data_IF_181177376793
#
_entry.id   IF_181177376793
#
_cell.length_a   1.000
_cell.length_b   1.000
_cell.length_c   1.000
_cell.angle_alpha   90.00
_cell.angle_beta   90.00
_cell.angle_gamma   90.00
#
_symmetry.space_group_name_H-M   'P 1'
#
loop_
_entity.id
_entity.type
_entity.pdbx_description
1 polymer ?
#
# COMPACT_ATOMS: atom_id res chain seq x y z
N UNK A 1 -24.31 -6.69 -3.03
CA UNK A 1 -24.69 -4.96 -2.65
C UNK A 1 -24.73 -4.91 -1.13
N UNK A 2 -23.63 -3.95 -1.35
CA UNK A 2 -23.10 -3.52 0.32
C UNK A 2 -24.42 -3.07 0.98
N UNK A 3 -25.06 -3.08 2.19
CA UNK A 3 -26.56 -2.54 2.29
C UNK A 3 -25.23 -1.52 3.40
N UNK A 4 -25.42 -0.10 2.69
CA UNK A 4 -24.82 1.24 2.95
C UNK A 4 -26.27 1.89 4.21
N UNK A 5 -27.34 1.45 4.41
CA UNK A 5 -28.19 1.59 5.31
C UNK A 5 -28.00 1.42 6.77
N UNK A 6 -27.22 0.47 6.75
CA UNK A 6 -26.97 -0.59 7.94
C UNK A 6 -25.17 -0.22 8.14
N UNK A 7 -24.44 0.72 7.29
CA UNK A 7 -22.79 0.88 7.91
C UNK A 7 -22.93 1.78 9.08
N UNK A 8 -22.87 1.52 10.13
CA UNK A 8 -22.47 2.79 11.43
C UNK A 8 -20.87 3.30 11.18
N UNK A 9 -20.99 4.64 11.27
CA UNK A 9 -20.23 5.41 10.70
C UNK A 9 -19.19 5.37 11.85
N UNK A 10 -17.91 4.91 11.91
CA UNK A 10 -16.68 4.77 12.70
C UNK A 10 -15.89 5.95 13.22
N UNK A 11 -16.14 7.09 14.01
CA UNK A 11 -15.28 7.98 13.91
C UNK A 11 -14.20 7.27 14.47
N UNK A 12 -12.80 7.72 13.84
CA UNK A 12 -11.61 7.77 14.18
C UNK A 12 -11.15 9.47 14.49
N UNK A 13 -11.05 10.07 15.86
CA UNK A 13 -10.74 11.44 16.03
C UNK A 13 -8.99 11.92 15.42
N UNK A 14 -9.21 12.85 15.04
CA UNK A 14 -7.81 13.59 14.47
C UNK A 14 -7.21 12.27 13.61
N UNK A 15 -7.57 11.44 12.99
CA UNK A 15 -6.58 10.52 12.02
C UNK A 15 -6.34 11.23 11.07
N UNK A 16 -5.57 11.21 10.63
CA UNK A 16 -4.50 11.32 8.86
C UNK A 16 -4.69 10.05 8.11
N UNK A 17 -5.77 9.72 7.37
CA UNK A 17 -5.95 8.28 6.80
C UNK A 17 -5.92 8.92 5.14
N UNK A 18 -5.72 9.50 4.56
CA UNK A 18 -5.85 10.25 3.22
C UNK A 18 -5.17 9.34 2.38
N UNK A 19 -3.95 8.82 2.89
CA UNK A 19 -3.00 8.19 1.83
C UNK A 19 -3.72 6.31 1.75
N UNK A 20 -3.95 6.24 0.73
CA UNK A 20 -4.01 4.90 0.39
C UNK A 20 -3.24 3.68 -0.30
N UNK A 21 -1.67 3.85 0.15
CA UNK A 21 -0.97 2.93 -0.41
C UNK A 21 -0.71 1.66 0.73
N UNK A 22 -0.83 2.28 1.95
CA UNK A 22 -0.19 1.27 3.10
C UNK A 22 -1.62 0.27 3.44
N UNK A 23 -1.44 -0.89 3.71
CA UNK A 23 -2.62 -1.76 4.67
C UNK A 23 -2.82 -1.29 5.93
N UNK A 24 -3.78 -0.21 6.15
CA UNK A 24 -4.55 0.08 7.04
C UNK A 24 -5.13 -0.05 8.09
N UNK A 25 -6.13 -1.20 7.58
CA UNK A 25 -7.27 -1.96 8.28
C UNK A 25 -7.16 -3.46 7.60
N UNK A 26 -7.14 -4.30 8.84
CA UNK A 26 -7.22 -5.98 8.33
C UNK A 26 -8.32 -6.59 9.56
N UNK A 27 -8.94 -7.41 8.55
CA UNK A 27 -10.09 -8.37 9.62
C UNK A 27 -9.09 -9.48 9.92
N UNK A 28 -9.08 -9.97 11.22
CA UNK A 28 -8.21 -11.01 11.66
C UNK A 28 -9.18 -12.00 12.13
N UNK A 29 -8.81 -13.04 11.80
CA UNK A 29 -9.82 -14.49 12.05
C UNK A 29 -9.75 -14.66 13.22
N UNK A 30 -10.14 -13.90 14.75
CA UNK A 30 -10.83 -13.42 15.56
C UNK A 30 -11.95 -13.08 15.53
N UNK A 31 -12.55 -12.68 14.30
CA UNK A 31 -13.41 -11.57 13.83
C UNK A 31 -13.03 -10.13 14.17
N UNK A 32 -12.15 -9.28 14.92
CA UNK A 32 -11.76 -8.06 14.91
C UNK A 32 -11.18 -7.61 13.60
N UNK A 33 -11.42 -6.06 13.52
CA UNK A 33 -11.10 -5.24 12.56
C UNK A 33 -9.76 -4.36 13.50
N UNK A 34 -8.52 -4.55 13.03
CA UNK A 34 -7.38 -3.59 13.76
C UNK A 34 -7.00 -2.66 12.33
N UNK A 35 -7.43 -1.29 12.85
CA UNK A 35 -6.87 -0.52 12.27
C UNK A 35 -5.46 0.29 12.78
N UNK A 36 -4.41 0.66 11.98
CA UNK A 36 -3.77 1.16 12.16
C UNK A 36 -3.27 2.88 11.29
N UNK A 37 -3.19 4.05 12.38
CA UNK A 37 -3.56 5.28 11.40
C UNK A 37 -2.33 6.15 12.35
N UNK A 38 -2.45 7.38 11.16
CA UNK A 38 -1.45 8.55 12.43
C UNK A 38 -2.45 9.99 12.38
N UNK A 39 -1.86 10.22 13.36
CA UNK A 39 -3.20 11.01 13.96
C UNK A 39 -2.56 12.71 13.61
N UNK A 40 -2.76 13.70 13.62
CA UNK A 40 -2.63 15.01 12.93
C UNK A 40 -1.33 15.75 14.12
N UNK A 41 -1.25 15.10 15.19
CA UNK A 41 0.04 15.30 15.81
C UNK A 41 1.13 14.09 15.80
N UNK A 42 1.52 13.43 14.81
CA UNK A 42 2.03 12.38 14.34
C UNK A 42 2.38 11.26 15.44
N UNK A 43 1.35 11.08 16.02
CA UNK A 43 0.97 9.84 16.82
C UNK A 43 0.58 8.66 15.87
N UNK A 44 1.15 7.87 16.45
CA UNK A 44 0.97 5.98 15.67
C UNK A 44 0.20 5.54 16.18
N UNK A 45 -0.78 4.98 16.13
CA UNK A 45 -2.16 4.00 16.89
C UNK A 45 -2.77 3.23 16.26
N UNK A 46 -3.45 2.35 16.93
CA UNK A 46 -3.76 1.04 16.67
C UNK A 46 -5.11 1.14 17.46
N UNK A 47 -5.96 0.39 16.41
CA UNK A 47 -7.25 1.01 17.03
C UNK A 47 -7.83 -0.55 16.34
N UNK A 48 -9.16 -1.37 17.73
CA UNK A 48 -9.14 -2.65 17.70
C UNK A 48 -10.80 -2.30 17.37
N UNK A 49 -11.49 -2.96 16.42
CA UNK A 49 -13.20 -2.77 16.39
C UNK A 49 -13.72 -4.27 16.18
N UNK A 50 -14.88 -4.11 16.78
CA UNK A 50 -15.93 -5.49 16.56
C UNK A 50 -16.12 -4.93 15.10
N UNK A 51 -16.19 -6.16 13.97
CA UNK A 51 -16.56 -6.13 12.97
C UNK A 51 -18.07 -6.04 13.00
N UNK A 52 -18.66 -6.65 13.70
CA UNK A 52 -20.38 -6.85 14.27
C UNK A 52 -21.04 -5.97 14.98
N UNK A 53 -20.25 -5.02 15.55
CA UNK A 53 -20.53 -3.56 15.70
C UNK A 53 -21.29 -3.91 17.54
N UNK A 54 -20.78 -5.39 18.16
CA UNK A 54 -21.72 -5.44 19.30
C UNK A 54 -20.92 -4.46 20.44
N UNK A 55 -21.64 -4.93 21.67
CA UNK A 55 -21.74 -3.44 22.45
C UNK A 55 -19.96 -3.66 23.24
N UNK A 56 -18.89 -4.23 22.25
CA UNK A 56 -17.37 -4.44 22.82
C UNK A 56 -17.18 -3.23 22.50
N UNK A 57 -15.95 -1.94 23.50
CA UNK A 57 -16.30 -1.15 23.28
C UNK A 57 -14.57 -1.10 23.02
N UNK A 58 -14.48 -0.24 21.40
CA UNK A 58 -12.93 -0.21 20.96
C UNK A 58 -11.76 -0.20 21.64
N UNK A 59 -11.00 -1.13 21.95
CA UNK A 59 -10.10 -0.12 22.49
C UNK A 59 -8.85 0.67 20.82
N UNK A 60 -7.92 1.14 21.72
CA UNK A 60 -7.06 2.17 20.99
C UNK A 60 -5.98 2.26 21.72
N UNK A 61 -4.77 2.26 21.23
CA UNK A 61 -3.41 1.93 21.76
C UNK A 61 -2.61 2.68 20.93
N UNK A 62 -1.66 4.11 21.83
CA UNK A 62 -0.88 4.72 21.10
C UNK A 62 0.61 3.93 20.90
N UNK A 63 1.10 3.69 19.77
CA UNK A 63 2.38 3.24 19.91
C UNK A 63 4.04 3.83 19.77
N UNK A 64 3.54 5.15 18.86
CA UNK A 64 4.70 5.92 19.57
C UNK A 64 4.13 7.49 19.12
N UNK A 65 4.72 8.00 19.20
CA UNK A 65 5.02 9.76 18.21
C UNK A 65 6.16 9.48 17.65
N UNK A 66 5.84 9.93 16.46
CA UNK A 66 6.90 10.53 15.26
C UNK A 66 7.77 11.85 15.56
N UNK A 67 8.77 11.59 15.17
CA UNK A 67 9.57 12.85 15.45
C UNK A 67 9.72 14.04 14.04
N UNK A 68 8.24 14.31 13.74
CA UNK A 68 8.15 14.84 12.80
C UNK A 68 7.00 16.12 13.55
N UNK A 69 7.02 17.45 12.99
CA UNK A 69 6.56 18.46 13.08
C UNK A 69 4.90 18.43 12.28
N UNK A 70 4.42 17.35 11.68
CA UNK A 70 3.57 17.78 10.80
C UNK A 70 2.08 15.98 10.88
N UNK A 71 1.43 16.45 10.58
CA UNK A 71 0.45 15.10 10.48
C UNK A 71 0.90 15.17 8.90
N UNK A 72 1.87 14.20 8.49
CA UNK A 72 1.86 13.91 7.29
C UNK A 72 1.09 12.80 6.48
N UNK A 73 0.62 12.72 5.58
CA UNK A 73 -0.28 11.09 5.30
C UNK A 73 0.90 10.49 4.81
N UNK A 74 1.56 10.49 4.24
CA UNK A 74 2.95 9.93 3.81
C UNK A 74 3.10 8.74 5.32
N UNK A 75 3.18 9.83 6.57
CA UNK A 75 3.84 8.58 7.65
C UNK A 75 2.54 8.03 7.94
N UNK A 76 1.98 7.48 7.32
CA UNK A 76 0.63 6.55 7.35
C UNK A 76 1.61 4.98 7.76
N UNK A 77 0.70 4.13 8.87
CA UNK A 77 1.31 3.02 9.32
C UNK A 77 0.61 1.76 8.18
N UNK A 78 1.75 0.76 8.41
CA UNK A 78 1.07 -0.69 7.90
C UNK A 78 0.48 -1.23 9.27
N UNK A 79 -0.19 -2.38 8.96
CA UNK A 79 -0.46 -3.31 10.06
C UNK A 79 -0.93 -4.72 9.16
N UNK A 80 -0.13 -5.74 10.30
CA UNK A 80 -0.34 -7.44 9.78
C UNK A 80 -0.63 -8.22 10.87
N UNK A 81 -1.51 -8.76 10.57
CA UNK A 81 -1.86 -10.05 11.75
C UNK A 81 -1.23 -11.40 11.17
N UNK A 82 -0.23 -11.96 12.01
CA UNK A 82 -0.20 -13.23 11.66
C UNK A 82 -0.41 -13.97 12.17
N UNK A 83 -0.29 -15.49 11.17
CA UNK A 83 -0.88 -16.77 11.60
C UNK A 83 -1.32 -16.82 13.09
N UNK A 84 -0.07 -16.46 14.03
CA UNK A 84 0.44 -16.72 15.09
C UNK A 84 -0.53 -15.96 16.14
N UNK A 85 -1.53 -14.94 15.28
CA UNK A 85 -2.16 -14.10 15.80
C UNK A 85 -1.31 -13.09 16.53
N UNK A 86 -0.22 -12.54 16.11
CA UNK A 86 0.72 -11.58 17.11
C UNK A 86 0.31 -10.48 15.73
N UNK A 87 0.46 -9.43 16.15
CA UNK A 87 0.10 -8.05 15.27
C UNK A 87 1.27 -7.02 15.32
N UNK A 88 1.65 -6.94 13.86
CA UNK A 88 2.79 -5.72 13.74
C UNK A 88 2.31 -4.75 12.74
N UNK A 89 2.81 -3.52 13.49
CA UNK A 89 2.66 -2.38 13.23
C UNK A 89 3.78 -1.55 12.64
N UNK A 90 3.67 -1.27 11.29
CA UNK A 90 5.30 -0.96 10.66
C UNK A 90 5.10 0.09 10.63
N UNK A 91 5.97 1.52 10.45
CA UNK A 91 5.83 3.29 10.39
C UNK A 91 7.11 3.71 10.22
N UNK A 92 6.94 5.00 9.39
CA UNK A 92 8.43 5.52 9.49
C UNK A 92 8.02 6.63 9.18
N UNK A 93 8.93 8.02 9.30
CA UNK A 93 8.70 9.07 8.98
C UNK A 93 8.75 9.63 7.21
N UNK A 94 8.04 10.87 6.49
CA UNK A 94 8.22 11.26 5.14
C UNK A 94 9.71 11.25 5.39
N UNK A 95 10.38 10.71 4.19
CA UNK A 95 11.82 10.71 3.87
C UNK A 95 12.69 10.73 5.19
N UNK A 96 12.66 10.18 6.21
CA UNK A 96 13.40 10.26 7.86
C UNK A 96 14.11 8.49 7.64
N UNK A 97 15.22 8.99 8.02
CA UNK A 97 16.12 7.47 8.88
C UNK A 97 15.60 6.37 9.93
N UNK A 98 15.68 5.46 8.87
CA UNK A 98 15.36 4.01 9.09
C UNK A 98 13.75 3.97 9.44
N UNK A 99 13.28 2.77 9.19
CA UNK A 99 11.72 1.97 9.40
C UNK A 99 11.61 1.58 10.59
N UNK A 100 10.34 2.00 11.18
CA UNK A 100 10.37 1.41 12.80
C UNK A 100 9.20 0.43 12.57
N UNK A 101 8.91 -0.84 13.69
CA UNK A 101 8.45 -1.26 13.82
C UNK A 101 7.87 -1.69 15.12
N UNK A 102 6.44 -2.16 15.48
CA UNK A 102 6.44 -2.80 16.89
C UNK A 102 5.73 -4.30 16.65
N UNK A 103 5.64 -5.25 17.79
CA UNK A 103 4.46 -6.42 17.41
C UNK A 103 4.56 -6.81 18.67
N UNK A 104 3.25 -7.09 18.93
CA UNK A 104 2.54 -7.93 20.24
C UNK A 104 3.32 -8.87 20.88
N UNK A 105 3.62 -9.01 22.24
CA UNK A 105 3.70 -10.16 22.49
C UNK A 105 2.85 -11.31 22.87
N UNK A 106 1.41 -11.09 22.63
CA UNK A 106 0.13 -12.10 22.88
C UNK A 106 -0.59 -11.88 21.70
N UNK A 107 -0.81 -13.08 20.96
CA UNK A 107 -1.78 -13.05 20.07
C UNK A 107 -2.99 -11.74 20.00
N UNK A 108 -3.78 -11.49 18.98
CA UNK A 108 -4.72 -10.50 19.01
C UNK A 108 -4.75 -9.34 20.35
N UNK A 109 -3.62 -8.84 20.95
CA UNK A 109 -3.72 -8.51 22.17
C UNK A 109 -3.02 -6.76 21.83
N UNK A 110 -3.64 -5.75 21.38
CA UNK A 110 -3.03 -4.46 20.89
C UNK A 110 -2.31 -3.83 22.94
N UNK A 111 -2.79 -4.16 23.62
CA UNK A 111 -2.16 -3.75 24.57
C UNK A 111 -0.64 -4.14 25.29
N UNK A 112 -0.39 -5.67 24.27
CA UNK A 112 0.96 -6.08 24.80
C UNK A 112 2.42 -6.06 23.69
N UNK A 113 2.28 -4.86 22.91
CA UNK A 113 3.29 -4.23 21.83
C UNK A 113 4.77 -4.34 23.07
N UNK A 114 5.57 -4.60 22.19
CA UNK A 114 6.90 -5.29 22.55
C UNK A 114 7.31 -3.86 22.15
N UNK A 115 8.80 -3.48 22.71
CA UNK A 115 9.85 -2.83 22.66
C UNK A 115 9.74 -2.34 20.82
N UNK A 116 10.20 -0.88 20.47
CA UNK A 116 9.94 -0.52 19.05
C UNK A 116 11.41 -1.10 18.56
N UNK A 117 11.37 -1.35 17.54
CA UNK A 117 12.63 -2.24 16.70
C UNK A 117 12.84 -0.95 15.09
N UNK A 118 13.91 -0.49 15.14
CA UNK A 118 14.30 0.43 13.99
C UNK A 118 15.20 -0.86 12.82
N UNK A 119 14.58 -0.67 11.86
CA UNK A 119 15.54 -1.06 10.80
C UNK A 119 16.30 -0.10 9.83
N UNK A 120 17.70 -0.60 10.07
CA UNK A 120 18.23 0.57 9.29
C UNK A 120 18.37 0.07 7.63
N UNK A 121 18.59 1.63 6.81
CA UNK A 121 18.18 1.34 5.35
C UNK A 121 18.93 2.86 4.95
N UNK A 122 20.25 2.23 3.84
CA UNK A 122 21.23 2.83 3.36
C UNK A 122 20.77 4.32 2.23
N UNK A 123 19.78 5.79 3.28
CA UNK A 123 18.88 6.52 2.35
C UNK A 123 18.18 6.52 3.66
N UNK A 124 16.90 7.84 3.10
CA UNK A 124 15.86 7.88 3.99
C UNK A 124 14.71 6.84 3.14
N UNK A 125 14.10 6.84 4.04
CA UNK A 125 12.79 6.03 3.93
C UNK A 125 11.23 6.62 4.34
N UNK A 126 10.09 6.34 2.78
CA UNK A 126 8.96 6.60 3.12
C UNK A 126 7.98 5.31 2.59
N UNK A 127 7.39 5.08 3.25
CA UNK A 127 5.86 4.22 3.20
C UNK A 127 6.46 2.94 4.03
N UNK A 128 5.43 2.22 4.25
CA UNK A 128 6.10 0.27 4.67
C UNK A 128 4.27 -0.12 3.99
N UNK A 129 4.82 -1.48 3.56
CA UNK A 129 3.51 -2.25 3.17
C UNK A 129 4.23 -3.84 3.80
N UNK A 130 3.06 -4.11 4.92
CA UNK A 130 3.60 -5.35 5.40
C UNK A 130 2.89 -6.46 5.22
N UNK A 131 3.11 -7.85 4.54
CA UNK A 131 2.05 -8.68 4.48
C UNK A 131 2.87 -10.14 5.19
N UNK A 132 1.85 -11.02 5.48
CA UNK A 132 2.17 -12.39 5.61
C UNK A 132 2.06 -13.33 4.44
N UNK A 133 3.07 -13.75 4.33
CA UNK A 133 3.04 -14.75 3.46
C UNK A 133 3.35 -16.51 4.05
N UNK A 134 1.75 -16.64 4.07
CA UNK A 134 1.62 -18.12 4.83
C UNK A 134 2.48 -19.48 4.16
N UNK A 135 2.26 -19.36 2.89
CA UNK A 135 3.27 -20.42 2.84
C UNK A 135 4.30 -20.74 2.82
N UNK A 136 5.07 -19.86 3.13
CA UNK A 136 6.50 -19.86 2.96
C UNK A 136 6.87 -19.59 4.75
N UNK A 137 5.82 -19.09 5.70
CA UNK A 137 5.96 -19.27 7.26
C UNK A 137 6.80 -17.79 7.15
N UNK A 138 6.65 -16.29 6.11
CA UNK A 138 7.67 -15.26 6.15
C UNK A 138 6.60 -13.92 6.03
N UNK A 139 7.26 -12.71 7.09
CA UNK A 139 6.69 -11.81 6.59
C UNK A 139 7.31 -10.97 6.02
N UNK A 140 6.91 -10.22 5.11
CA UNK A 140 7.32 -9.42 3.73
C UNK A 140 6.97 -7.63 4.40
N UNK A 141 8.36 -7.22 3.87
CA UNK A 141 7.99 -5.62 3.88
C UNK A 141 8.78 -5.08 2.78
N UNK A 142 7.62 -4.35 2.28
CA UNK A 142 8.44 -3.43 1.07
C UNK A 142 8.17 -1.80 1.52
N UNK A 143 9.01 -0.89 0.84
CA UNK A 143 9.40 0.09 1.20
C UNK A 143 10.08 1.14 -0.10
N UNK A 144 9.84 2.06 0.32
CA UNK A 144 10.44 3.31 -0.58
C UNK A 144 12.21 3.99 -0.19
N UNK A 145 13.09 3.41 -0.46
CA UNK A 145 14.44 4.15 0.03
C UNK A 145 14.78 5.37 -1.02
N UNK A 146 15.38 6.69 -0.59
CA UNK A 146 15.98 7.51 -1.17
C UNK A 146 15.15 7.88 -2.26
N UNK A 147 13.80 8.02 -2.09
CA UNK A 147 12.73 8.60 -3.18
C UNK A 147 12.74 7.63 -4.60
N UNK A 148 13.38 7.16 -4.86
CA UNK A 148 13.78 6.32 -6.28
C UNK A 148 13.92 4.96 -5.99
N UNK A 149 13.90 4.05 -4.93
CA UNK A 149 14.32 2.51 -5.08
C UNK A 149 13.10 2.09 -4.59
N UNK A 150 12.66 1.13 -4.90
CA UNK A 150 11.47 0.40 -3.97
C UNK A 150 12.46 -0.89 -3.44
N UNK A 151 12.01 -1.63 -2.14
CA UNK A 151 12.86 -2.17 -1.31
C UNK A 151 12.48 -3.02 -0.66
N UNK A 152 12.51 -4.53 -1.04
CA UNK A 152 11.97 -5.73 -0.39
C UNK A 152 13.10 -5.95 0.56
N UNK A 153 12.47 -6.58 2.21
CA UNK A 153 12.83 -7.40 2.88
C UNK A 153 12.11 -8.75 2.89
N UNK A 154 12.27 -9.49 3.70
CA UNK A 154 11.50 -10.59 4.21
C UNK A 154 12.16 -11.29 6.03
N UNK A 155 11.41 -11.52 6.64
CA UNK A 155 11.55 -12.00 7.91
C UNK A 155 11.32 -13.70 8.34
N UNK A 156 11.91 -14.67 8.50
CA UNK A 156 11.46 -15.83 8.75
C UNK A 156 11.33 -16.51 10.51
N UNK A 157 10.85 -15.30 11.61
CA UNK A 157 10.97 -15.56 12.52
C UNK A 157 10.14 -14.26 13.11
N UNK A 158 8.98 -14.21 12.65
CA UNK A 158 8.07 -12.98 12.82
C UNK A 158 8.86 -11.28 13.42
N UNK A 159 9.35 -11.34 12.44
CA UNK A 159 10.65 -10.06 12.48
C UNK A 159 11.77 -10.02 13.67
N UNK A 160 12.27 -10.68 14.20
CA UNK A 160 12.96 -10.80 15.11
C UNK A 160 14.10 -10.50 14.17
N UNK A 161 14.64 -11.27 12.92
CA UNK A 161 15.51 -10.90 12.04
C UNK A 161 15.52 -10.77 10.62
N UNK A 162 15.63 -9.42 9.68
CA UNK A 162 15.28 -9.73 8.33
C UNK A 162 16.68 -9.81 7.61
N UNK A 163 16.04 -10.13 6.30
CA UNK A 163 16.98 -10.61 5.33
C UNK A 163 17.79 -8.83 4.65
N UNK A 164 18.72 -9.14 3.80
CA UNK A 164 19.35 -7.78 3.54
C UNK A 164 18.42 -6.91 2.80
N UNK A 165 18.46 -5.75 2.64
CA UNK A 165 17.18 -5.07 1.66
C UNK A 165 17.54 -5.32 0.04
N UNK A 166 16.61 -5.60 -0.81
CA UNK A 166 17.12 -5.61 -2.21
C UNK A 166 16.13 -5.17 -3.21
N UNK A 167 16.52 -4.07 -4.07
CA UNK A 167 15.72 -3.69 -5.01
C UNK A 167 15.28 -4.51 -5.86
N UNK A 168 14.17 -4.18 -6.06
CA UNK A 168 13.33 -4.41 -7.42
C UNK A 168 12.17 -3.75 -7.90
N UNK A 169 12.29 -2.57 -7.82
CA UNK A 169 12.14 -1.24 -8.48
C UNK A 169 13.20 -0.41 -8.33
N UNK A 170 13.49 -0.04 -9.13
CA UNK A 170 14.41 1.96 -9.55
C UNK A 170 13.69 2.38 -10.27
N UNK A 171 13.63 3.74 -10.30
CA UNK A 171 13.54 4.71 -11.19
C UNK A 171 14.74 4.99 -12.14
N UNK A 172 15.03 4.50 -13.13
CA UNK A 172 16.72 5.22 -13.48
C UNK A 172 16.60 6.81 -14.23
N UNK A 173 14.93 6.82 -14.65
CA UNK A 173 14.91 8.37 -15.22
C UNK A 173 14.41 9.40 -14.16
N UNK A 174 14.85 9.28 -13.07
CA UNK A 174 14.93 10.07 -12.16
C UNK A 174 13.25 10.40 -11.39
N UNK A 175 12.56 9.56 -11.87
CA UNK A 175 11.12 9.69 -11.61
C UNK A 175 10.88 8.95 -10.26
N UNK A 176 9.93 9.62 -9.24
CA UNK A 176 9.12 8.78 -8.09
C UNK A 176 8.38 7.97 -9.00
N UNK A 177 8.66 6.70 -7.91
CA UNK A 177 7.29 5.82 -8.23
C UNK A 177 5.94 5.60 -7.36
N UNK A 178 5.01 5.12 -7.12
CA UNK A 178 4.53 5.10 -6.01
C UNK A 178 3.43 3.16 -6.37
N UNK A 179 4.00 2.97 -5.52
CA UNK A 179 3.37 1.61 -5.35
C UNK A 179 2.17 0.96 -4.77
N UNK A 180 1.17 0.77 -4.74
CA UNK A 180 -0.02 -0.19 -4.03
C UNK A 180 0.18 -1.79 -3.79
N UNK A 181 0.47 -2.63 -2.73
CA UNK A 181 0.31 -4.02 -2.93
C UNK A 181 -1.15 -4.47 -2.42
N UNK A 182 -1.41 -5.49 -2.97
CA UNK A 182 -2.71 -5.76 -1.89
C UNK A 182 -2.87 -7.51 -2.26
N UNK A 183 -2.89 -8.14 -0.87
CA UNK A 183 -2.76 -9.40 -0.88
C UNK A 183 -3.84 -10.46 -1.31
N UNK A 184 -4.31 -11.44 -2.16
CA UNK A 184 -5.32 -12.00 -2.40
C UNK A 184 -4.91 -12.94 -2.04
N UNK A 185 -5.93 -14.22 -1.50
CA UNK A 185 -6.03 -15.27 -1.95
C UNK A 185 -6.89 -16.16 -2.49
N UNK A 186 -6.30 -16.98 -3.60
CA UNK A 186 -7.14 -17.97 -4.70
C UNK A 186 -7.45 -19.44 -4.34
N UNK A 187 -8.78 -19.82 -4.26
CA UNK A 187 -8.78 -21.10 -3.71
C UNK A 187 -9.05 -21.51 -5.22
N UNK A 188 -8.10 -22.59 -5.08
CA UNK A 188 -7.89 -23.87 -6.08
C UNK A 188 -8.04 -25.03 -6.17
N UNK A 189 -8.40 -26.00 -6.92
CA UNK A 189 -8.52 -27.16 -6.39
C UNK A 189 -7.63 -27.85 -5.58
N UNK A 190 -6.54 -27.40 -5.54
CA UNK A 190 -4.98 -27.94 -4.64
C UNK A 190 -4.80 -27.48 -3.31
N UNK A 191 -5.99 -26.05 -3.46
CA UNK A 191 -5.57 -25.36 -1.87
C UNK A 191 -5.78 -23.74 -2.17
N UNK A 192 -5.18 -22.93 -1.38
CA UNK A 192 -5.29 -21.54 -1.49
C UNK A 192 -3.37 -21.08 -1.93
N UNK A 193 -3.77 -20.85 -2.93
CA UNK A 193 -2.47 -19.91 -3.63
C UNK A 193 -2.52 -18.01 -3.31
N UNK A 194 -1.66 -18.37 -2.64
CA UNK A 194 -1.10 -16.69 -2.21
C UNK A 194 -0.32 -15.54 -3.50
N UNK A 195 -1.49 -14.86 -3.34
CA UNK A 195 -0.91 -13.86 -4.31
C UNK A 195 -0.86 -12.44 -4.42
N UNK A 196 0.30 -11.27 -4.44
CA UNK A 196 0.29 -9.65 -4.50
C UNK A 196 0.11 -9.41 -5.45
N UNK A 197 -0.83 -9.08 -6.03
CA UNK A 197 -1.51 -7.92 -7.03
C UNK A 197 -1.02 -6.81 -6.88
N UNK A 198 -0.20 -6.01 -7.66
CA UNK A 198 0.13 -4.48 -7.23
C UNK A 198 -0.11 -3.53 -8.49
N UNK A 199 -0.27 -2.40 -8.46
CA UNK A 199 -0.07 -1.24 -9.43
C UNK A 199 0.48 -0.19 -9.04
N UNK A 200 1.41 0.11 -9.81
CA UNK A 200 2.23 1.46 -9.70
C UNK A 200 1.89 2.54 -11.14
N UNK A 201 2.35 3.35 -10.47
CA UNK A 201 2.23 5.35 -10.88
C UNK A 201 3.58 5.79 -11.00
N UNK A 202 4.03 6.97 -12.05
CA UNK A 202 5.04 7.95 -11.69
C UNK A 202 4.29 8.83 -11.33
N UNK A 203 5.00 9.87 -10.20
CA UNK A 203 4.26 11.06 -9.60
C UNK A 203 3.95 11.89 -10.93
N UNK A 204 2.87 12.25 -10.35
CA UNK A 204 2.01 12.96 -11.37
C UNK A 204 3.01 14.69 -11.81
N UNK A 205 3.81 15.05 -11.05
CA UNK A 205 4.72 16.36 -11.58
C UNK A 205 5.36 15.46 -12.09
N UNK A 206 6.61 15.04 -11.18
CA UNK A 206 7.70 15.01 -11.38
C UNK A 206 8.61 13.55 -12.29
N UNK A 207 7.48 12.80 -12.84
CA UNK A 207 7.75 11.57 -13.88
C UNK A 207 7.35 12.30 -14.77
N UNK A 208 8.25 11.70 -15.92
CA UNK A 208 7.61 11.64 -17.25
C UNK A 208 6.83 10.55 -17.82
N UNK A 209 6.51 9.44 -16.99
CA UNK A 209 6.30 8.57 -17.18
C UNK A 209 4.40 8.53 -16.76
N UNK A 210 3.18 8.52 -16.94
CA UNK A 210 2.20 8.58 -16.99
C UNK A 210 1.15 7.59 -16.95
N UNK A 211 1.63 6.44 -16.75
CA UNK A 211 1.29 5.13 -17.43
C UNK A 211 0.68 4.38 -15.58
N UNK A 212 -0.16 3.90 -15.52
CA UNK A 212 -0.23 2.60 -15.05
C UNK A 212 -0.09 1.54 -14.78
N UNK A 213 0.79 0.82 -14.56
CA UNK A 213 1.00 -0.28 -15.28
C UNK A 213 1.00 -1.33 -13.41
N UNK A 214 0.86 -3.02 -14.03
CA UNK A 214 0.39 -3.56 -13.01
C UNK A 214 1.39 -5.40 -12.95
N UNK A 215 1.26 -5.93 -11.88
CA UNK A 215 1.92 -7.32 -11.96
C UNK A 215 1.80 -7.91 -10.91
N UNK A 216 2.08 -9.08 -10.69
CA UNK A 216 1.79 -10.01 -9.67
C UNK A 216 2.87 -10.57 -9.16
N UNK A 217 2.91 -10.72 -8.04
CA UNK A 217 3.91 -11.65 -7.19
C UNK A 217 3.35 -13.15 -6.37
N UNK A 218 4.01 -13.70 -6.76
CA UNK A 218 3.28 -15.73 -6.23
C UNK A 218 4.19 -15.52 -4.52
N UNK A 219 3.45 -16.62 -4.00
CA UNK A 219 4.16 -17.04 -2.74
C UNK A 219 6.11 -17.26 -3.24
N UNK A 220 6.52 -17.36 -4.05
CA UNK A 220 7.41 -17.92 -4.31
C UNK A 220 8.51 -16.64 -4.40
N UNK A 221 8.00 -15.33 -4.41
CA UNK A 221 8.30 -13.62 -4.89
C UNK A 221 8.58 -13.80 -6.57
N UNK A 222 8.35 -14.69 -7.24
CA UNK A 222 8.04 -14.50 -8.54
C UNK A 222 7.27 -13.79 -9.52
N UNK A 223 7.85 -12.63 -10.01
CA UNK A 223 7.13 -11.51 -10.53
C UNK A 223 6.32 -12.32 -11.60
N UNK A 224 5.31 -11.84 -11.88
CA UNK A 224 4.19 -12.66 -12.86
C UNK A 224 3.22 -11.34 -13.74
N UNK A 225 2.84 -11.64 -14.77
CA UNK A 225 1.93 -10.96 -15.77
C UNK A 225 0.56 -10.96 -15.07
N UNK A 226 -0.49 -10.52 -15.65
CA UNK A 226 -1.89 -10.45 -14.64
C UNK A 226 -2.50 -11.50 -15.46
N UNK A 227 -2.22 -12.21 -16.65
CA UNK A 227 -2.68 -13.44 -16.86
C UNK A 227 -2.19 -14.78 -15.91
N UNK A 228 -0.96 -14.50 -15.16
CA UNK A 228 0.19 -15.16 -14.84
C UNK A 228 1.18 -15.95 -15.09
N UNK A 229 1.42 -15.43 -16.68
CA UNK A 229 2.55 -15.63 -17.06
C UNK A 229 3.95 -15.17 -16.74
N UNK A 230 4.79 -15.81 -16.21
CA UNK A 230 6.02 -16.04 -15.16
C UNK A 230 7.11 -14.74 -16.06
N UNK A 231 7.45 -13.07 -15.31
CA UNK A 231 8.50 -12.91 -16.11
C UNK A 231 10.04 -13.07 -15.17
N UNK A 232 10.90 -12.69 -16.22
CA UNK A 232 12.54 -12.85 -15.13
C UNK A 232 12.67 -11.65 -13.58
N UNK A 233 11.96 -11.80 -13.23
CA UNK A 233 12.35 -11.59 -11.74
C UNK A 233 11.88 -12.16 -10.84
N UNK A 234 12.45 -12.21 -9.69
CA UNK A 234 12.05 -12.81 -8.51
C UNK A 234 12.94 -12.26 -6.87
N UNK A 235 11.80 -11.33 -6.26
CA UNK A 235 11.95 -11.17 -5.02
C UNK A 235 13.15 -11.37 -3.87
N UNK A 236 13.29 -12.69 -4.48
CA UNK A 236 14.87 -13.15 -3.73
C UNK A 236 16.05 -13.00 -4.15
N UNK A 237 16.07 -12.70 -5.51
CA UNK A 237 17.40 -12.78 -6.29
C UNK A 237 18.39 -11.91 -5.97
N UNK A 238 19.26 -12.29 -5.61
CA UNK A 238 20.42 -11.11 -5.07
C UNK A 238 21.19 -9.96 -6.21
N UNK A 239 20.55 -10.57 -7.74
CA UNK A 239 21.30 -9.60 -8.24
C UNK A 239 20.63 -8.26 -8.70
N UNK A 240 21.43 -7.18 -8.65
CA UNK A 240 20.88 -5.87 -8.79
C UNK A 240 19.91 -5.67 -10.09
N UNK A 241 19.01 -7.08 -10.65
CA UNK A 241 18.26 -6.97 -11.45
C UNK A 241 16.72 -6.21 -11.51
N UNK A 242 16.75 -5.07 -11.88
CA UNK A 242 15.53 -4.41 -11.42
C UNK A 242 14.39 -4.37 -12.34
N UNK A 243 13.25 -4.73 -11.55
CA UNK A 243 12.17 -4.53 -12.86
C UNK A 243 11.74 -3.37 -13.94
N UNK A 244 11.92 -3.95 -15.01
CA UNK A 244 11.74 -3.20 -16.21
C UNK A 244 10.33 -2.83 -16.08
N UNK A 245 10.09 -1.77 -16.11
CA UNK A 245 8.63 -1.46 -16.38
C UNK A 245 7.46 -1.80 -17.42
N UNK A 246 8.35 -1.96 -18.68
CA UNK A 246 8.31 -2.89 -19.91
C UNK A 246 7.62 -3.71 -19.82
N UNK A 247 8.05 -4.88 -19.25
CA UNK A 247 8.00 -6.00 -18.75
C UNK A 247 6.39 -6.60 -18.19
N UNK A 248 5.45 -5.13 -17.33
CA UNK A 248 4.27 -4.99 -16.70
C UNK A 248 3.43 -4.93 -17.85
N UNK A 249 2.01 -4.85 -17.53
CA UNK A 249 0.68 -4.95 -17.72
C UNK A 249 0.51 -3.74 -18.03
N UNK A 250 0.03 -2.79 -19.13
CA UNK A 250 0.16 -1.45 -18.94
C UNK A 250 -1.85 -1.62 -18.67
N UNK A 251 -2.07 -0.96 -17.80
CA UNK A 251 -3.75 -0.56 -17.08
C UNK A 251 -4.21 0.22 -17.51
N UNK A 252 -2.99 1.55 -17.68
CA UNK A 252 -3.94 2.71 -18.55
C UNK A 252 -2.96 3.84 -18.84
N UNK A 253 -2.33 4.32 -20.04
CA UNK A 253 -1.29 5.43 -20.03
C UNK A 253 -2.07 6.65 -20.67
N UNK A 254 -1.98 7.81 -19.77
CA UNK A 254 -2.36 9.08 -20.11
C UNK A 254 -2.12 9.60 -21.41
N UNK A 255 -3.35 10.19 -22.01
CA UNK A 255 -2.97 11.05 -23.11
C UNK A 255 -1.81 12.30 -22.51
N UNK A 256 -0.93 12.72 -23.69
CA UNK A 256 -0.53 13.93 -23.74
C UNK A 256 -1.11 15.32 -23.01
N UNK A 257 -0.62 16.18 -21.90
CA UNK A 257 -0.87 17.04 -21.19
C UNK A 257 -1.74 16.52 -20.13
N UNK A 258 -1.91 15.37 -20.08
CA UNK A 258 -2.86 14.45 -19.05
C UNK A 258 -1.96 13.48 -18.04
N UNK A 259 -2.35 13.82 -16.48
CA UNK A 259 -1.34 12.91 -15.73
C UNK A 259 -2.46 11.90 -14.91
N UNK A 260 -1.85 10.78 -13.99
CA UNK A 260 -3.50 9.98 -13.59
C UNK A 260 -2.60 9.77 -12.21
N UNK A 261 -3.36 9.77 -11.01
CA UNK A 261 -3.63 9.10 -9.90
C UNK A 261 -3.82 7.58 -9.67
N UNK A 262 -3.07 6.88 -9.23
CA UNK A 262 -3.79 5.65 -8.82
C UNK A 262 -4.27 5.93 -7.30
N UNK A 263 -6.02 4.47 -7.52
CA UNK A 263 -6.30 5.08 -6.17
C UNK A 263 -6.93 4.12 -5.26
N UNK A 264 -6.92 3.17 -6.09
CA UNK A 264 -7.10 1.51 -5.10
C UNK A 264 -6.80 0.51 -6.24
N UNK A 265 -6.35 -0.62 -5.59
CA UNK A 265 -5.90 -1.47 -6.26
C UNK A 265 -6.67 -2.77 -5.70
N UNK A 266 -8.01 -3.42 -6.21
CA UNK A 266 -8.44 -4.29 -5.50
C UNK A 266 -8.23 -6.03 -6.32
N UNK A 267 -7.78 -6.88 -5.20
CA UNK A 267 -7.27 -7.89 -5.78
C UNK A 267 -8.38 -9.22 -6.09
N UNK A 268 -9.05 -8.73 -6.66
CA UNK A 268 -10.61 -9.41 -7.13
C UNK A 268 -10.31 -10.90 -8.30
N UNK A 269 -11.39 -11.69 -8.40
CA UNK A 269 -11.07 -12.00 -9.40
C UNK A 269 -12.94 -11.31 -10.19
N UNK A 270 -12.30 -10.80 -11.16
CA UNK A 270 -11.42 -10.30 -11.98
C UNK A 270 -10.91 -9.32 -11.68
N UNK A 271 -9.06 -8.69 -11.56
CA UNK A 271 -8.36 -7.87 -11.16
C UNK A 271 -9.27 -6.59 -11.36
N UNK A 272 -9.01 -5.70 -10.67
CA UNK A 272 -9.23 -4.00 -10.70
C UNK A 272 -8.49 -3.28 -10.31
N UNK A 273 -8.42 -2.04 -10.67
CA UNK A 273 -7.75 -0.70 -10.79
C UNK A 273 -8.59 0.27 -10.84
N UNK A 274 -8.72 1.09 -9.37
CA UNK A 274 -9.27 2.48 -9.21
C UNK A 274 -8.21 3.52 -9.63
N UNK A 275 -8.58 4.27 -10.52
CA UNK A 275 -7.81 5.59 -10.97
C UNK A 275 -8.57 6.76 -11.25
N UNK A 276 -7.67 8.14 -11.11
CA UNK A 276 -7.98 8.94 -11.90
C UNK A 276 -7.12 10.13 -13.08
N UNK A 277 -7.41 10.11 -14.23
CA UNK A 277 -6.69 11.17 -15.07
C UNK A 277 -7.00 12.42 -14.94
N UNK A 278 -6.44 13.27 -14.82
CA UNK A 278 -6.47 14.64 -14.42
C UNK A 278 -5.33 15.32 -15.44
N UNK A 279 -5.79 16.94 -16.14
CA UNK A 279 -4.56 17.93 -16.04
C UNK A 279 -4.21 18.67 -15.30
N UNK A 280 -2.84 18.93 -15.27
CA UNK A 280 -2.63 19.86 -14.57
C UNK A 280 -2.45 21.04 -15.12
N UNK A 281 -3.07 21.96 -14.74
CA UNK A 281 -3.11 23.63 -14.97
C UNK A 281 -1.54 24.23 -14.52
N UNK A 282 -1.69 25.69 -15.03
CA UNK A 282 -0.42 26.37 -15.11
C UNK A 282 0.44 26.59 -13.91
N UNK A 283 -0.55 26.55 -12.87
CA UNK A 283 0.37 26.33 -11.34
C UNK A 283 0.77 25.15 -11.03
N UNK A 284 0.73 23.66 -12.11
CA UNK A 284 0.82 22.30 -11.66
C UNK A 284 -0.41 21.55 -10.49
N UNK A 285 -1.56 22.28 -10.32
CA UNK A 285 -2.61 22.28 -9.64
C UNK A 285 -3.45 20.86 -10.48
N UNK A 286 -4.57 20.07 -9.96
CA UNK A 286 -5.13 19.23 -10.98
C UNK A 286 -6.41 20.12 -10.97
N UNK A 287 -6.69 20.36 -12.48
CA UNK A 287 -7.51 20.72 -12.73
C UNK A 287 -8.86 19.93 -12.66
N UNK A 288 -10.40 20.56 -11.81
CA UNK A 288 -11.46 20.04 -11.04
C UNK A 288 -12.04 19.63 -12.28
N UNK A 289 -12.32 20.59 -13.37
CA UNK A 289 -13.35 20.32 -14.35
C UNK A 289 -12.69 19.00 -15.37
N UNK A 290 -11.63 18.77 -15.23
CA UNK A 290 -10.64 17.53 -16.04
C UNK A 290 -10.52 16.31 -14.83
N UNK A 291 -10.75 16.24 -14.07
CA UNK A 291 -10.75 15.07 -12.97
C UNK A 291 -11.68 14.00 -13.30
N UNK A 292 -11.43 12.75 -13.66
CA UNK A 292 -12.77 12.08 -13.01
C UNK A 292 -12.38 10.26 -12.26
N UNK A 293 -13.12 9.68 -11.80
CA UNK A 293 -13.13 8.60 -11.41
C UNK A 293 -13.11 7.71 -12.71
N UNK A 294 -12.58 6.75 -12.70
CA UNK A 294 -12.30 5.39 -13.51
C UNK A 294 -12.04 4.69 -12.93
N UNK A 295 -12.12 3.27 -13.26
CA UNK A 295 -11.62 1.79 -13.36
C UNK A 295 -11.62 0.90 -14.30
N UNK A 296 -10.17 -0.06 -14.10
CA UNK A 296 -10.05 -0.95 -15.41
C UNK A 296 -10.28 -2.39 -14.56
N UNK A 297 -10.84 -3.12 -15.13
CA UNK A 297 -10.82 -4.33 -15.28
C UNK A 297 -10.18 -5.24 -15.72
N UNK A 298 -9.27 -6.62 -15.38
CA UNK A 298 -8.93 -7.64 -16.04
C UNK A 298 -9.44 -8.46 -17.12
N UNK A 299 -9.93 -8.51 -18.04
CA UNK A 299 -10.83 -9.70 -18.23
C UNK A 299 -10.54 -10.34 -20.01
N UNK A 300 -10.13 -11.35 -20.17
CA UNK A 300 -10.22 -11.91 -21.25
C UNK A 300 -8.53 -11.40 -21.93
N UNK A 301 -7.59 -11.46 -21.10
CA UNK A 301 -6.28 -11.16 -21.56
C UNK A 301 -5.85 -9.87 -21.62
N UNK A 302 -6.49 -9.04 -21.17
CA UNK A 302 -6.61 -7.90 -21.56
C UNK A 302 -7.21 -6.57 -20.18
N UNK A 303 -7.27 -5.17 -19.87
CA UNK A 303 -7.55 -4.57 -19.39
C UNK A 303 -8.20 -3.86 -20.32
N UNK A 304 -9.66 -3.89 -19.66
CA UNK A 304 -10.88 -2.56 -19.85
C UNK A 304 -11.18 -1.85 -19.19
N UNK A 305 -11.55 -0.79 -19.61
CA UNK A 305 -11.48 0.44 -19.05
C UNK A 305 -13.15 0.64 -19.10
N UNK A 306 -13.62 0.98 -17.79
CA UNK A 306 -14.91 1.72 -17.64
C UNK A 306 -14.97 3.11 -18.01
N UNK A 307 -16.00 3.33 -18.53
CA UNK A 307 -16.92 4.88 -18.58
C UNK A 307 -16.44 5.40 -17.57
N UNK A 308 -15.47 7.12 -17.76
CA UNK A 308 -16.04 7.86 -16.31
C UNK A 308 -17.16 7.58 -15.05
N UNK A 309 -16.37 7.65 -13.93
CA UNK A 309 -17.73 6.86 -13.03
C UNK A 309 -18.91 8.49 -12.72
N UNK A 310 -17.50 9.02 -12.24
CA UNK A 310 -17.65 10.29 -11.45
C UNK A 310 -16.85 11.73 -12.02
N UNK A 311 -17.38 12.70 -11.89
CA UNK A 311 -16.21 13.78 -11.76
C UNK A 311 -15.29 13.48 -10.15
N UNK A 312 -14.20 13.50 -10.14
CA UNK A 312 -13.76 13.99 -9.23
C UNK A 312 -13.83 15.09 -8.23
N UNK A 313 -14.01 16.32 -9.16
CA UNK A 313 -13.92 17.59 -8.67
C UNK A 313 -12.72 17.71 -7.50
N UNK A 314 -13.13 18.88 -7.03
CA UNK A 314 -12.49 19.56 -6.10
C UNK A 314 -11.89 18.56 -4.85
N UNK A 315 -12.16 17.32 -4.53
CA UNK A 315 -11.81 16.39 -3.67
C UNK A 315 -10.57 16.03 -3.78
N UNK A 316 -10.03 15.47 -5.11
CA UNK A 316 -9.24 15.44 -5.89
C UNK A 316 -7.92 16.15 -6.24
N UNK A 317 -8.53 17.15 -6.35
CA UNK A 317 -7.21 18.56 -6.29
C UNK A 317 -6.93 18.78 -5.30
N UNK A 318 -7.85 18.94 -3.88
CA UNK A 318 -6.72 19.28 -2.93
C UNK A 318 -6.13 18.17 -2.35
N UNK A 319 -6.05 17.22 -2.49
CA UNK A 319 -5.24 16.23 -1.71
C UNK A 319 -4.08 15.67 -2.90
N UNK A 320 -4.19 15.98 -4.27
CA UNK A 320 -3.15 15.71 -5.08
C UNK A 320 -2.03 17.56 -4.61
N UNK A 321 -2.87 18.49 -4.49
CA UNK A 321 -2.08 19.82 -4.02
C UNK A 321 -1.59 19.27 -2.10
N UNK A 322 -2.03 18.78 -1.67
CA UNK A 322 -1.47 18.78 0.11
C UNK A 322 -0.35 17.39 -0.17
N UNK A 323 -0.37 17.08 -0.65
CA UNK A 323 0.58 15.44 -1.22
C UNK A 323 1.54 15.84 -1.83
N UNK A 324 2.03 17.59 -2.11
CA UNK A 324 2.88 17.57 -3.07
C UNK A 324 3.96 18.92 -2.06
N UNK A 325 3.23 18.99 -0.92
CA UNK A 325 4.04 20.46 -0.35
C UNK A 325 5.61 19.67 0.66
N UNK A 326 6.12 19.14 0.12
CA UNK A 326 7.26 18.82 0.62
C UNK A 326 7.95 17.82 -0.60
#
# INVERSE_FOLDING_TARGET
MVDFDRAKELKIKRANTDWWINEKAIVADNGLTYIAYVTDMGEIHIKELDAKCSKTPSRDYRLCKLNCNYADEHNAPSVCVLESGRIIVGYTGHATRGLHYRITEKPYDISSFGREVTLPYDGTVTYVQLFENTAKNELWLFTRVSSVNWQFRYSRDEGKTWSEPKNFLHSAAGGLFYIDIRKQNIVTGNGVDEQWFFALYGHPRISKDHTIRSGIFNSDGQLLRCDRTPLDLNLYDQSDSQMDLEMLDTVYSAPEGTTVRLLDVAPTVPLRVGFAPFVLDKDDAPSPEHAYYCAATYKNGKWQMSKAICSAGEFLAKNVIDGSQT
#
